data_IF_458754241622
#
_entry.id   IF_458754241622
#
_cell.length_a   1.000
_cell.length_b   1.000
_cell.length_c   1.000
_cell.angle_alpha   90.00
_cell.angle_beta   90.00
_cell.angle_gamma   90.00
#
_symmetry.space_group_name_H-M   'P 1'
#
loop_
_entity.id
_entity.type
_entity.pdbx_description
1 polymer ?
#
# COMPACT_ATOMS: atom_id res chain seq x y z
N UNK A 1 2.79 7.29 4.80
CA UNK A 1 2.75 8.28 3.23
C UNK A 1 1.92 9.28 3.60
N UNK A 2 2.29 10.35 3.27
CA UNK A 2 1.85 11.85 3.20
C UNK A 2 1.32 11.94 1.54
N UNK A 3 0.20 11.74 1.40
CA UNK A 3 -0.85 11.74 -0.27
C UNK A 3 0.44 12.06 -1.63
N UNK A 4 1.03 11.01 -1.88
CA UNK A 4 0.88 10.62 -3.35
C UNK A 4 -0.06 10.62 -4.02
N UNK A 5 -1.23 10.09 -3.48
CA UNK A 5 -2.76 10.05 -3.75
C UNK A 5 -3.90 11.45 -3.65
N UNK A 6 -3.36 12.04 -2.69
CA UNK A 6 -4.62 12.98 -2.46
C UNK A 6 -5.22 12.21 -0.73
N UNK A 7 -6.04 13.27 -0.06
CA UNK A 7 -6.78 12.92 1.17
C UNK A 7 -6.13 13.91 2.19
N UNK A 8 -7.45 13.87 3.18
CA UNK A 8 -6.77 14.30 4.82
C UNK A 8 -6.16 13.19 5.55
N UNK A 9 -6.48 14.62 6.50
CA UNK A 9 -5.51 13.86 7.61
C UNK A 9 -5.88 12.12 8.47
N UNK A 10 -7.19 12.13 8.29
CA UNK A 10 -7.83 10.52 8.31
C UNK A 10 -6.83 9.42 7.73
N UNK A 11 -5.80 9.72 6.99
CA UNK A 11 -5.16 8.48 6.28
C UNK A 11 -3.65 8.74 6.60
N UNK A 12 -3.26 8.87 7.58
CA UNK A 12 -2.34 9.83 8.31
C UNK A 12 -2.54 7.85 9.11
N UNK A 13 -3.44 7.48 9.62
CA UNK A 13 -4.03 6.40 9.96
C UNK A 13 -3.85 5.16 8.96
N UNK A 14 -3.01 4.22 9.03
CA UNK A 14 -2.83 2.93 8.12
C UNK A 14 -4.08 2.51 7.62
N UNK A 15 -4.62 1.88 8.71
CA UNK A 15 -6.31 1.38 8.39
C UNK A 15 -7.37 2.17 8.14
N UNK A 16 -7.14 3.32 7.90
CA UNK A 16 -8.07 4.17 7.28
C UNK A 16 -8.08 4.13 5.81
N UNK A 17 -7.01 3.56 5.32
CA UNK A 17 -6.56 3.56 3.94
C UNK A 17 -7.72 2.44 3.18
N UNK A 18 -8.18 1.63 4.35
CA UNK A 18 -9.52 0.88 3.84
C UNK A 18 -10.63 1.24 2.85
N UNK A 19 -10.57 2.51 3.22
CA UNK A 19 -11.82 3.48 2.76
C UNK A 19 -11.47 4.27 1.19
N UNK A 20 -10.61 4.00 1.31
CA UNK A 20 -10.10 5.10 0.08
C UNK A 20 -10.48 3.86 -1.10
N UNK A 21 -11.18 5.26 -2.04
CA UNK A 21 -11.52 4.63 -3.23
C UNK A 21 -12.39 3.31 -3.58
N UNK A 22 -12.55 2.49 -4.53
CA UNK A 22 -13.44 1.46 -4.54
C UNK A 22 -12.14 -0.14 -4.09
N UNK A 23 -13.00 -0.87 -3.67
CA UNK A 23 -12.16 -2.63 -3.75
C UNK A 23 -11.36 -2.88 -5.05
N UNK A 24 -10.37 -3.22 -4.50
CA UNK A 24 -9.48 -3.82 -5.57
C UNK A 24 -8.78 -5.52 -5.74
N UNK A 25 -8.70 -6.03 -6.49
CA UNK A 25 -7.41 -7.28 -6.42
C UNK A 25 -5.77 -6.64 -5.92
N UNK A 26 -5.24 -7.58 -5.78
CA UNK A 26 -3.38 -7.22 -5.64
C UNK A 26 -3.26 -6.65 -7.36
N UNK A 27 -2.65 -5.76 -7.56
CA UNK A 27 -2.21 -5.05 -8.82
C UNK A 27 -1.49 -3.97 -9.28
N UNK A 28 -0.76 -3.95 -9.97
CA UNK A 28 -0.04 -2.55 -9.91
C UNK A 28 -0.96 -1.20 -9.76
N UNK A 29 -0.82 -0.26 -8.86
CA UNK A 29 -1.32 0.75 -8.74
C UNK A 29 -2.56 0.35 -7.80
N UNK A 30 -2.45 -0.65 -7.19
CA UNK A 30 -3.90 -0.73 -5.83
C UNK A 30 -2.30 -0.36 -4.68
N UNK A 31 -3.41 0.21 -4.11
CA UNK A 31 -2.97 0.21 -2.50
C UNK A 31 -3.34 -0.63 -1.81
N UNK A 32 -2.04 -1.16 -1.38
CA UNK A 32 -2.19 -2.29 -0.31
C UNK A 32 -2.22 -1.68 1.55
N UNK A 33 -3.17 -2.05 1.98
CA UNK A 33 -3.60 -1.79 3.12
C UNK A 33 -3.28 -2.82 4.07
N UNK A 34 -2.82 -2.83 5.44
CA UNK A 34 -2.47 -4.10 6.52
C UNK A 34 -3.17 -3.03 7.43
N UNK A 35 -3.53 -3.42 8.98
CA UNK A 35 -3.66 -2.99 10.02
C UNK A 35 -2.97 -2.01 10.36
N UNK A 36 -1.77 -1.99 10.40
CA UNK A 36 -0.62 -1.10 10.85
C UNK A 36 0.22 -0.77 9.86
N UNK A 37 0.24 -0.79 8.42
CA UNK A 37 0.77 -0.54 7.05
C UNK A 37 0.34 -0.20 6.36
N UNK A 38 0.60 0.72 5.49
CA UNK A 38 0.16 0.95 4.06
C UNK A 38 1.13 1.26 2.84
N UNK A 39 1.09 0.72 1.40
CA UNK A 39 1.66 1.06 0.78
C UNK A 39 0.70 1.05 -0.53
N UNK A 40 1.59 0.92 -1.96
CA UNK A 40 1.45 1.14 -3.28
C UNK A 40 1.96 -0.03 -3.87
N UNK A 41 1.47 -0.95 -4.69
CA UNK A 41 1.91 -1.88 -5.57
C UNK A 41 2.34 -1.29 -6.70
N UNK A 42 3.61 -1.04 -7.18
CA UNK A 42 4.56 -0.83 -8.04
C UNK A 42 5.21 -1.58 -9.15
N UNK A 43 5.17 -3.10 -8.61
CA UNK A 43 5.33 -4.25 -9.42
C UNK A 43 5.18 -5.42 -8.68
N UNK A 44 5.53 -6.62 -9.44
CA UNK A 44 6.13 -7.76 -9.47
C UNK A 44 7.24 -8.08 -9.50
N UNK A 45 7.90 -9.02 -9.00
CA UNK A 45 9.51 -9.77 -9.34
C UNK A 45 9.28 -11.15 -10.33
N UNK A 46 9.73 -11.56 -10.96
CA UNK A 46 9.95 -12.30 -11.82
C UNK A 46 9.48 -13.88 -11.18
N UNK A 47 9.65 -14.18 -10.19
CA UNK A 47 8.86 -15.15 -8.76
C UNK A 47 7.97 -15.04 -8.45
N UNK A 48 6.91 -13.25 -8.91
CA UNK A 48 5.62 -13.45 -8.46
C UNK A 48 5.27 -12.92 -6.95
N UNK A 49 6.33 -11.86 -6.50
CA UNK A 49 6.27 -11.41 -5.31
C UNK A 49 6.08 -9.83 -5.53
N UNK A 50 4.83 -9.42 -4.75
CA UNK A 50 4.56 -8.04 -5.29
C UNK A 50 5.62 -6.79 -4.17
N UNK A 51 5.87 -6.30 -5.61
CA UNK A 51 6.43 -4.77 -5.09
C UNK A 51 6.42 -3.94 -4.83
N UNK A 52 6.34 -3.03 -3.09
CA UNK A 52 5.58 -2.56 -2.71
C UNK A 52 6.30 -0.79 -2.53
N UNK A 53 5.94 0.01 -2.71
CA UNK A 53 6.60 1.28 -2.22
C UNK A 53 5.65 1.97 -0.84
N UNK A 54 6.40 1.38 0.25
CA UNK A 54 5.05 2.67 1.49
C UNK A 54 6.69 3.22 1.69
N UNK A 55 6.11 4.07 3.09
CA UNK A 55 6.92 5.12 3.82
C UNK A 55 7.16 4.66 5.02
N UNK A 56 7.84 5.42 5.85
CA UNK A 56 7.79 4.70 7.41
C UNK A 56 8.15 3.21 7.14
N UNK A 57 8.70 2.85 6.63
CA UNK A 57 9.47 1.25 6.21
C UNK A 57 11.09 1.35 6.66
N UNK A 58 11.20 1.04 7.53
CA UNK A 58 12.40 1.37 8.92
C UNK A 58 12.28 3.10 9.04
N UNK A 59 11.53 3.54 9.23
CA UNK A 59 11.70 5.46 9.41
C UNK A 59 12.14 5.92 7.64
N UNK A 60 11.77 5.12 6.67
CA UNK A 60 12.46 5.79 5.40
C UNK A 60 11.48 5.38 4.21
N UNK A 61 11.09 5.66 3.15
CA UNK A 61 10.59 5.34 1.74
C UNK A 61 11.37 4.35 1.13
N UNK A 62 10.79 3.22 1.37
CA UNK A 62 11.47 2.11 0.34
C UNK A 62 10.79 1.67 -0.69
N UNK A 63 11.33 1.15 -1.66
CA UNK A 63 10.67 -0.12 -2.99
C UNK A 63 11.06 -1.47 -2.86
N UNK A 64 10.27 -2.40 -2.08
CA UNK A 64 10.97 -3.84 -2.36
C UNK A 64 10.16 -4.52 -2.63
N UNK A 65 10.24 -6.23 -2.39
CA UNK A 65 9.23 -7.28 -2.41
C UNK A 65 8.40 -7.54 -1.31
N UNK A 66 7.26 -7.43 -0.94
CA UNK A 66 6.49 -8.05 0.31
C UNK A 66 5.81 -8.77 -0.17
N UNK A 67 5.13 -9.50 1.19
CA UNK A 67 4.11 -10.18 1.29
C UNK A 67 2.61 -9.73 1.51
N UNK A 68 2.14 -9.74 0.75
CA UNK A 68 0.79 -8.79 0.67
C UNK A 68 -0.77 -9.50 1.64
N UNK A 69 0.13 -11.02 2.58
CA UNK A 69 -1.18 -12.00 2.67
C UNK A 69 -1.84 -11.04 4.06
N UNK A 70 -3.10 -11.54 4.21
CA UNK A 70 -4.13 -10.95 4.83
C UNK A 70 -3.93 -8.81 4.84
N UNK A 71 -3.47 -8.68 3.87
CA UNK A 71 -3.99 -6.92 3.35
C UNK A 71 -5.15 -7.15 2.54
N UNK A 72 -5.70 -5.96 2.36
CA UNK A 72 -6.94 -5.80 1.24
C UNK A 72 -5.93 -4.22 0.33
N UNK A 73 -6.70 -4.60 -0.27
CA UNK A 73 -6.48 -3.54 -1.70
C UNK A 73 -7.37 -2.52 -2.37
N UNK A 74 -7.34 -1.75 -2.84
CA UNK A 74 -8.19 -0.26 -2.71
C UNK A 74 -7.31 0.50 -4.48
N UNK A 75 -8.43 1.52 -4.87
CA UNK A 75 -8.28 2.04 -5.99
C UNK A 75 -8.96 3.20 -5.64
#
# INVERSE_FOLDING_TARGET
MRTQRGGGPEFNVAWNWRKYGRPASAQVGAVVVWRHHVGQIVGRTSSGRWIIQSGNDGGRVRTRPRSVAGAIFRM
#
